data_IF_349702511210
#
_entry.id   IF_349702511210
#
_cell.length_a   1.000
_cell.length_b   1.000
_cell.length_c   1.000
_cell.angle_alpha   90.00
_cell.angle_beta   90.00
_cell.angle_gamma   90.00
#
_symmetry.space_group_name_H-M   'P 1'
#
loop_
_entity.id
_entity.type
_entity.pdbx_description
1 polymer ?
#
# COMPACT_ATOMS: atom_id res chain seq x y z
N UNK A 1 -8.24 -1.80 28.38
CA UNK A 1 -8.25 -1.46 29.80
C UNK A 1 -7.53 -1.80 30.66
N UNK A 2 -7.11 -1.07 31.27
CA UNK A 2 -5.29 -1.04 32.18
C UNK A 2 -5.52 -2.29 32.96
N UNK A 3 -6.99 -2.57 33.97
CA UNK A 3 -7.03 -3.58 34.53
C UNK A 3 -8.37 -4.35 33.86
N UNK A 4 -8.59 -5.58 34.68
CA UNK A 4 -9.66 -6.63 34.94
C UNK A 4 -10.95 -5.91 35.82
N UNK A 5 -11.87 -5.72 35.95
CA UNK A 5 -12.53 -4.63 36.42
C UNK A 5 -14.14 -4.61 36.12
N UNK A 6 -14.59 -3.68 36.72
CA UNK A 6 -16.41 -3.12 36.56
C UNK A 6 -15.76 -1.68 36.34
N UNK A 7 -16.76 -0.98 34.97
CA UNK A 7 -16.75 0.57 35.10
C UNK A 7 -17.58 0.99 35.67
N UNK A 8 -17.02 1.53 36.06
CA UNK A 8 -17.81 2.15 37.52
C UNK A 8 -18.44 3.98 37.09
N UNK A 9 -17.53 4.51 36.32
CA UNK A 9 -17.59 5.83 35.99
C UNK A 9 -17.00 6.32 34.31
N UNK A 10 -17.70 6.82 33.87
CA UNK A 10 -17.08 7.41 32.50
C UNK A 10 -17.76 9.39 32.52
N UNK A 11 -16.42 10.20 32.68
CA UNK A 11 -16.61 11.22 33.02
C UNK A 11 -15.79 11.93 31.85
N UNK A 12 -16.34 13.40 31.17
CA UNK A 12 -15.89 13.80 30.15
C UNK A 12 -14.82 15.03 30.81
N UNK A 13 -13.97 15.23 30.44
CA UNK A 13 -12.50 15.61 29.95
C UNK A 13 -13.06 16.99 29.43
N UNK A 14 -13.07 18.29 30.24
CA UNK A 14 -13.29 19.76 28.93
C UNK A 14 -12.05 19.94 28.55
N UNK A 15 -12.11 20.33 27.26
CA UNK A 15 -11.40 21.06 26.95
C UNK A 15 -10.97 22.01 27.25
N UNK A 16 -9.41 22.06 27.27
CA UNK A 16 -8.47 23.32 27.44
C UNK A 16 -7.35 23.65 26.85
N UNK A 17 -7.61 24.58 25.41
CA UNK A 17 -7.17 24.89 24.47
C UNK A 17 -5.79 25.81 24.64
N UNK A 18 -5.99 26.24 25.83
CA UNK A 18 -4.61 26.99 26.26
C UNK A 18 -3.71 26.17 26.69
N UNK A 19 -4.11 25.18 27.18
CA UNK A 19 -2.92 23.92 27.67
C UNK A 19 -2.89 22.70 26.34
N UNK A 20 -3.65 23.06 25.53
CA UNK A 20 -2.94 21.53 24.35
C UNK A 20 -4.21 20.50 24.95
N UNK A 21 -4.97 20.60 25.38
CA UNK A 21 -6.15 19.58 25.82
C UNK A 21 -7.50 19.50 24.68
N UNK A 22 -7.95 18.87 23.62
CA UNK A 22 -8.84 19.16 22.81
C UNK A 22 -10.07 17.74 23.53
N UNK A 23 -9.99 18.03 25.18
CA UNK A 23 -11.15 17.04 25.88
C UNK A 23 -10.55 15.65 25.59
N UNK A 24 -11.93 14.82 26.09
CA UNK A 24 -12.10 13.42 26.30
C UNK A 24 -13.06 12.50 27.12
N UNK A 25 -12.81 11.39 27.34
CA UNK A 25 -13.36 10.99 28.68
C UNK A 25 -12.22 10.18 29.46
N UNK A 26 -12.49 10.12 30.72
CA UNK A 26 -12.19 9.55 31.54
C UNK A 26 -12.64 8.43 32.31
N UNK A 27 -12.68 6.95 32.24
CA UNK A 27 -12.99 6.12 32.25
C UNK A 27 -12.14 5.18 33.84
N UNK A 28 -13.16 5.36 34.67
CA UNK A 28 -12.87 4.47 35.97
C UNK A 28 -13.07 3.11 36.02
N UNK A 29 -11.95 2.28 36.50
CA UNK A 29 -12.28 0.75 35.94
C UNK A 29 -12.10 0.71 37.89
N UNK A 30 -12.86 0.04 38.57
CA UNK A 30 -12.70 -0.51 39.68
C UNK A 30 -12.13 -2.29 39.50
N UNK A 31 -10.88 -2.45 40.12
CA UNK A 31 -10.38 -3.97 39.74
C UNK A 31 -11.16 -4.99 41.06
N UNK A 32 -10.74 -6.20 40.45
CA UNK A 32 -11.10 -6.91 41.61
C UNK A 32 -10.65 -7.04 43.21
N UNK A 33 -9.02 -6.47 43.04
CA UNK A 33 -8.15 -6.23 44.03
C UNK A 33 -9.03 -4.79 45.03
N UNK A 34 -9.88 -4.47 44.37
CA UNK A 34 -10.49 -3.45 44.96
C UNK A 34 -9.64 -1.46 45.06
N UNK A 35 -8.91 -1.79 43.65
CA UNK A 35 -8.63 -0.53 43.70
C UNK A 35 -8.94 0.13 42.53
N UNK A 36 -9.27 1.48 42.27
CA UNK A 36 -9.54 2.61 41.14
C UNK A 36 -8.78 3.01 40.02
N UNK A 37 -8.99 2.22 39.22
CA UNK A 37 -7.53 2.71 37.84
C UNK A 37 -8.52 3.68 37.23
N UNK A 38 -8.13 5.00 36.45
CA UNK A 38 -8.44 5.86 35.97
C UNK A 38 -7.65 5.88 34.51
N UNK A 39 -8.56 5.77 33.41
CA UNK A 39 -7.80 5.47 32.42
C UNK A 39 -8.25 6.83 30.98
N UNK A 40 -7.37 7.85 30.55
CA UNK A 40 -8.03 8.97 30.16
C UNK A 40 -8.02 8.53 28.58
N UNK A 41 -9.63 8.53 27.66
CA UNK A 41 -9.12 8.47 26.54
C UNK A 41 -9.36 9.90 25.87
N UNK A 42 -8.13 10.18 25.10
CA UNK A 42 -8.23 11.41 24.19
C UNK A 42 -9.42 11.80 23.27
N UNK A 43 -10.18 12.86 22.92
CA UNK A 43 -11.18 12.96 21.86
C UNK A 43 -10.36 12.24 20.30
N UNK A 44 -11.76 11.60 19.91
CA UNK A 44 -11.63 10.85 18.31
C UNK A 44 -11.83 9.87 18.41
N UNK A 45 -11.49 8.83 19.16
CA UNK A 45 -11.94 7.52 18.86
C UNK A 45 -13.47 7.20 20.07
N UNK A 46 -14.36 6.75 19.27
CA UNK A 46 -15.47 6.42 19.98
C UNK A 46 -15.66 5.10 20.93
N UNK A 47 -15.85 5.23 22.26
CA UNK A 47 -16.23 4.61 23.57
C UNK A 47 -17.17 3.26 23.19
N UNK A 48 -16.48 2.20 23.27
CA UNK A 48 -17.45 1.04 22.85
C UNK A 48 -17.91 0.24 24.12
N UNK A 49 -17.20 1.01 25.52
CA UNK A 49 -17.75 0.61 26.92
C UNK A 49 -19.12 1.13 27.55
N UNK A 50 -19.69 0.90 28.37
CA UNK A 50 -20.65 1.50 29.34
C UNK A 50 -20.18 1.54 30.93
N UNK A 51 -20.90 2.23 31.50
CA UNK A 51 -20.84 2.15 33.16
C UNK A 51 -21.60 0.89 33.59
N UNK A 52 -20.89 0.06 34.46
CA UNK A 52 -21.16 -1.21 34.80
C UNK A 52 -20.96 -2.41 33.91
N UNK A 53 -20.21 -1.81 32.38
CA UNK A 53 -19.78 -3.12 31.94
C UNK A 53 -18.29 -4.08 32.65
N UNK A 54 -18.21 -5.23 32.38
CA UNK A 54 -16.96 -5.85 33.09
C UNK A 54 -16.01 -6.18 32.12
N UNK A 55 -14.63 -5.60 32.08
CA UNK A 55 -13.58 -5.68 31.08
C UNK A 55 -12.58 -6.54 31.63
N UNK A 56 -11.94 -7.24 31.14
CA UNK A 56 -10.34 -7.84 30.68
C UNK A 56 -9.63 -6.57 30.95
N UNK A 57 -8.65 -6.42 31.44
CA UNK A 57 -7.12 -6.36 31.36
C UNK A 57 -6.77 -6.70 30.07
N UNK A 58 -6.31 -5.27 28.70
CA UNK A 58 -6.03 -5.62 27.78
C UNK A 58 -7.07 -5.15 26.79
N UNK A 59 -8.39 -5.85 27.16
CA UNK A 59 -9.81 -5.19 26.37
C UNK A 59 -9.58 -3.54 25.42
N UNK A 60 -10.23 -3.69 24.48
CA UNK A 60 -10.57 -2.05 23.86
C UNK A 60 -11.26 -1.90 24.90
N UNK A 61 -11.13 -0.46 25.36
CA UNK A 61 -12.21 0.53 25.20
C UNK A 61 -12.74 1.65 24.56
N UNK A 62 -12.37 1.84 23.09
CA UNK A 62 -12.59 2.46 22.07
C UNK A 62 -12.28 1.53 21.06
N UNK A 63 -13.17 2.16 20.33
CA UNK A 63 -13.00 1.61 18.71
C UNK A 63 -11.58 2.24 17.80
N UNK A 64 -11.09 1.42 16.89
CA UNK A 64 -9.94 1.71 15.70
C UNK A 64 -10.95 2.91 15.03
N UNK A 65 -10.73 4.56 15.13
CA UNK A 65 -11.07 5.22 14.55
C UNK A 65 -10.19 5.27 13.20
N UNK A 66 -8.99 4.66 12.62
CA UNK A 66 -8.10 4.77 11.27
C UNK A 66 -9.20 4.45 10.69
N UNK A 67 -8.82 5.15 9.20
CA UNK A 67 -9.72 4.80 8.11
C UNK A 67 -8.61 4.55 7.31
N UNK A 68 -7.71 5.06 7.39
CA UNK A 68 -6.04 5.04 6.66
C UNK A 68 -5.24 3.51 6.34
N UNK A 69 -4.36 3.30 5.72
CA UNK A 69 -3.83 2.01 5.54
C UNK A 69 -2.46 2.45 4.89
N UNK A 70 -0.96 1.56 5.18
CA UNK A 70 0.22 2.07 4.53
C UNK A 70 -0.04 1.03 3.78
N UNK A 71 0.62 1.57 2.18
CA UNK A 71 0.92 0.21 1.30
C UNK A 71 1.91 0.49 0.89
N UNK A 72 2.79 -0.62 0.31
CA UNK A 72 4.16 -0.49 -0.18
C UNK A 72 4.03 -1.24 -1.65
N UNK A 73 4.76 -0.81 -2.64
CA UNK A 73 4.70 -0.95 -4.24
C UNK A 73 6.07 -0.91 -4.76
N UNK A 74 6.39 -2.04 -5.27
CA UNK A 74 8.13 -2.25 -6.12
C UNK A 74 7.59 -1.82 -7.67
N UNK A 75 9.20 -1.13 -8.02
CA UNK A 75 8.86 -0.80 -9.38
C UNK A 75 10.31 -0.90 -10.31
N UNK A 76 10.52 -1.15 -11.26
CA UNK A 76 11.57 -1.06 -11.82
C UNK A 76 11.84 -0.11 -13.08
N UNK A 77 12.98 0.73 -13.11
CA UNK A 77 13.07 1.07 -13.97
C UNK A 77 14.55 0.68 -15.05
N UNK A 78 14.70 1.34 -16.41
CA UNK A 78 15.83 1.00 -17.22
C UNK A 78 16.31 2.02 -17.26
N UNK A 79 17.95 2.21 -17.32
CA UNK A 79 18.29 3.38 -17.30
C UNK A 79 19.29 3.44 -18.85
N UNK A 80 18.03 3.65 -20.04
CA UNK A 80 19.12 3.78 -21.97
C UNK A 80 19.93 4.44 -21.60
N UNK A 81 20.83 4.15 -22.68
CA UNK A 81 21.82 4.99 -23.14
C UNK A 81 21.08 5.03 -24.53
N UNK A 82 20.56 6.55 -25.28
CA UNK A 82 19.99 6.29 -26.64
C UNK A 82 21.15 5.78 -27.85
N UNK A 83 22.16 5.48 -27.39
CA UNK A 83 23.18 5.15 -28.43
C UNK A 83 22.53 3.72 -28.97
N UNK A 84 22.13 3.16 -27.71
CA UNK A 84 21.70 1.37 -27.95
C UNK A 84 21.20 1.36 -29.06
N UNK A 85 19.77 2.44 -28.48
CA UNK A 85 18.84 1.85 -29.93
C UNK A 85 18.89 2.75 -30.73
N UNK A 86 20.00 3.42 -31.00
CA UNK A 86 20.02 4.11 -32.46
C UNK A 86 21.08 3.15 -33.07
N UNK A 87 21.58 2.14 -32.67
CA UNK A 87 22.71 1.25 -33.07
C UNK A 87 21.70 0.07 -33.29
N UNK A 88 20.44 -0.36 -32.58
CA UNK A 88 19.51 -1.34 -32.96
C UNK A 88 18.69 -1.23 -33.82
N UNK A 89 18.06 0.27 -34.56
CA UNK A 89 17.56 0.78 -35.41
C UNK A 89 18.42 0.55 -36.58
N UNK A 90 19.47 1.36 -36.33
CA UNK A 90 20.60 1.09 -37.52
C UNK A 90 20.75 -0.74 -37.88
N UNK A 91 20.86 -1.59 -37.48
CA UNK A 91 20.69 -2.76 -37.33
C UNK A 91 19.67 -3.42 -37.83
N UNK A 92 18.08 -2.97 -37.47
CA UNK A 92 17.14 -3.22 -38.20
C UNK A 92 16.79 -3.19 -39.50
N UNK A 93 17.45 -1.63 -40.06
CA UNK A 93 17.49 -1.22 -41.29
C UNK A 93 18.25 -2.01 -41.98
N UNK A 94 19.68 -2.44 -41.96
CA UNK A 94 20.52 -3.36 -42.52
C UNK A 94 19.76 -4.98 -42.76
N UNK A 95 19.19 -5.71 -41.24
CA UNK A 95 18.45 -6.63 -41.70
C UNK A 95 17.29 -6.47 -42.58
N UNK A 96 16.61 -5.61 -42.56
CA UNK A 96 15.47 -5.07 -43.45
C UNK A 96 16.44 -5.20 -45.08
N UNK A 97 17.04 -4.57 -45.43
CA UNK A 97 17.40 -4.64 -46.78
C UNK A 97 18.39 -5.37 -46.93
N UNK A 98 19.17 -6.37 -46.21
CA UNK A 98 19.47 -7.50 -46.68
C UNK A 98 18.23 -8.36 -46.50
N UNK A 99 17.31 -8.29 -46.11
CA UNK A 99 15.89 -9.75 -46.80
C UNK A 99 15.41 -9.77 -47.93
N UNK A 100 14.96 -8.31 -47.86
CA UNK A 100 14.67 -7.75 -49.48
C UNK A 100 15.70 -7.96 -50.61
N UNK A 101 17.00 -7.95 -50.56
CA UNK A 101 17.96 -8.11 -51.89
C UNK A 101 18.24 -9.94 -51.84
N UNK A 102 18.02 -10.71 -50.64
CA UNK A 102 17.89 -12.29 -50.74
C UNK A 102 16.24 -12.71 -51.50
N UNK A 103 15.65 -11.87 -50.94
CA UNK A 103 14.51 -12.38 -51.74
C UNK A 103 13.97 -11.96 -53.44
N UNK A 104 15.03 -10.93 -53.50
CA UNK A 104 14.95 -10.35 -54.73
C UNK A 104 15.64 -11.29 -55.98
N UNK A 105 17.18 -11.41 -54.79
CA UNK A 105 18.14 -12.45 -55.33
C UNK A 105 17.50 -14.01 -55.89
N UNK A 106 17.03 -14.36 -55.09
CA UNK A 106 16.17 -15.41 -54.99
C UNK A 106 15.19 -15.52 -56.54
N UNK A 107 14.40 -14.84 -56.42
CA UNK A 107 13.53 -14.62 -57.30
C UNK A 107 14.17 -14.15 -58.81
N UNK A 108 15.60 -13.77 -58.64
CA UNK A 108 16.43 -13.70 -59.94
C UNK A 108 16.86 -15.28 -60.78
N UNK A 109 17.48 -15.51 -59.85
CA UNK A 109 17.90 -17.06 -60.07
C UNK A 109 16.66 -18.01 -60.67
N UNK A 110 15.77 -17.84 -59.99
CA UNK A 110 14.13 -19.02 -60.61
C UNK A 110 13.95 -17.89 -61.77
N UNK A 111 14.00 -17.34 -62.27
CA UNK A 111 13.78 -16.63 -63.66
C UNK A 111 14.78 -17.41 -64.76
N UNK A 112 16.01 -17.18 -64.11
CA UNK A 112 17.13 -17.77 -65.20
C UNK A 112 17.04 -19.35 -64.94
N UNK A 113 16.63 -20.06 -63.96
CA UNK A 113 16.60 -21.92 -63.90
C UNK A 113 15.04 -21.94 -64.76
N UNK A 114 14.32 -21.37 -65.01
CA UNK A 114 13.53 -21.22 -65.90
C UNK A 114 13.64 -21.22 -67.56
N UNK A 115 14.20 -20.45 -67.54
CA UNK A 115 14.82 -20.31 -69.32
C UNK A 115 15.85 -21.31 -68.67
N UNK A 116 16.79 -21.96 -68.73
CA UNK A 116 17.95 -22.88 -68.71
C UNK A 116 17.07 -24.12 -68.51
N UNK A 117 15.81 -24.27 -68.33
CA UNK A 117 14.99 -25.86 -68.26
C UNK A 117 16.10 -26.66 -67.01
N UNK A 118 16.74 -26.19 -66.20
CA UNK A 118 17.86 -27.08 -66.00
C UNK A 118 17.72 -26.26 -63.99
N UNK A 119 18.10 -27.62 -62.97
CA UNK A 119 17.42 -27.09 -61.89
C UNK A 119 18.61 -27.34 -60.72
#
# INVERSE_FOLDING_TARGET
>A
APVSGIVTQIAEIPANEDEGYWGGSAITIKAESGELVKENVPVGPALTVKVGDIVKAGQPLTENPNVGGFGQADGEIVLQDPRRIQWLLAFFAAVIVTQILLVLKKKQVEKVQAFEMNF
#
